data_IF_190284029948
#
_entry.id   IF_190284029948
#
_cell.length_a   1.000
_cell.length_b   1.000
_cell.length_c   1.000
_cell.angle_alpha   90.00
_cell.angle_beta   90.00
_cell.angle_gamma   90.00
#
_symmetry.space_group_name_H-M   'P 1'
#
loop_
_entity.id
_entity.type
_entity.pdbx_description
1 polymer ?
#
# COMPACT_ATOMS: atom_id res chain seq x y z
N UNK A 1 9.03 4.47 -0.55
CA UNK A 1 8.88 3.06 0.52
C UNK A 1 9.85 3.04 1.32
N UNK A 2 9.85 3.09 2.32
CA UNK A 2 11.35 2.82 3.42
C UNK A 2 11.05 1.81 4.32
N UNK A 3 9.88 0.89 4.15
CA UNK A 3 9.81 -0.02 5.10
C UNK A 3 9.76 -1.54 4.08
N UNK A 4 10.70 -2.21 4.12
CA UNK A 4 10.85 -3.00 3.34
C UNK A 4 10.24 -4.95 3.75
N UNK A 5 9.84 -4.89 5.19
CA UNK A 5 8.89 -5.99 5.79
C UNK A 5 7.67 -5.59 5.32
N UNK A 6 7.55 -4.26 5.85
CA UNK A 6 5.62 -3.80 5.85
C UNK A 6 5.36 -4.29 4.53
N UNK A 7 6.07 -3.64 3.65
CA UNK A 7 5.83 -3.98 1.56
C UNK A 7 5.87 -5.12 1.23
N UNK A 8 6.95 -6.20 1.87
CA UNK A 8 6.64 -7.35 1.59
C UNK A 8 5.60 -8.36 2.09
N UNK A 9 5.00 -7.87 2.80
CA UNK A 9 3.92 -8.92 3.36
C UNK A 9 2.54 -7.82 2.96
N UNK A 10 2.86 -6.69 2.19
CA UNK A 10 1.35 -5.79 2.19
C UNK A 10 0.85 -5.75 0.63
N UNK A 11 2.22 -6.59 -0.15
CA UNK A 11 2.26 -5.99 -1.47
C UNK A 11 1.33 -7.16 -2.46
N UNK A 12 0.53 -8.13 -2.00
CA UNK A 12 -0.76 -9.23 -3.00
C UNK A 12 -1.14 -8.81 -4.16
N UNK A 13 -1.92 -7.41 -3.70
CA UNK A 13 -2.39 -6.30 -5.42
C UNK A 13 -1.21 -6.59 -6.72
N UNK A 14 -0.28 -5.76 -6.23
CA UNK A 14 1.26 -5.99 -7.16
C UNK A 14 1.41 -7.03 -7.66
N UNK A 15 1.84 -8.37 -6.80
CA UNK A 15 1.97 -9.65 -6.94
C UNK A 15 0.89 -10.34 -7.86
N UNK A 16 -0.77 -9.99 -7.99
CA UNK A 16 -1.61 -10.68 -8.63
C UNK A 16 -1.73 -10.11 -9.88
N UNK A 17 -1.01 -8.76 -10.17
CA UNK A 17 -0.86 -7.97 -11.66
C UNK A 17 0.29 -8.61 -12.47
N UNK A 18 1.44 -8.55 -11.72
CA UNK A 18 2.71 -8.78 -11.84
C UNK A 18 2.60 -9.84 -12.61
N UNK A 19 1.70 -11.36 -12.01
CA UNK A 19 1.76 -12.72 -12.27
C UNK A 19 0.77 -13.15 -13.47
N UNK A 20 -0.17 -12.43 -13.72
CA UNK A 20 -1.24 -12.21 -15.03
C UNK A 20 -0.06 -11.89 -16.13
N UNK A 21 0.26 -10.45 -15.95
CA UNK A 21 1.27 -9.83 -16.88
C UNK A 21 2.59 -10.82 -17.12
N UNK A 22 3.33 -11.66 -16.32
CA UNK A 22 4.25 -12.23 -16.57
C UNK A 22 4.38 -13.47 -17.41
N UNK A 23 2.91 -13.75 -17.12
CA UNK A 23 1.92 -14.91 -17.80
C UNK A 23 1.52 -14.46 -19.32
N UNK A 24 1.37 -13.48 -19.56
CA UNK A 24 0.98 -13.03 -21.11
C UNK A 24 2.14 -12.50 -21.71
N UNK A 25 3.18 -12.00 -21.22
CA UNK A 25 4.21 -11.15 -21.90
C UNK A 25 5.73 -12.42 -22.20
N UNK A 26 6.01 -13.29 -20.79
CA UNK A 26 7.05 -14.35 -21.14
C UNK A 26 7.40 -15.30 -22.18
N UNK A 27 5.94 -15.65 -22.62
CA UNK A 27 6.07 -16.43 -23.90
C UNK A 27 6.37 -15.88 -24.96
N UNK A 28 6.12 -14.65 -25.15
CA UNK A 28 6.06 -13.54 -26.21
C UNK A 28 7.98 -13.36 -26.41
N UNK A 29 8.61 -13.66 -25.52
CA UNK A 29 10.15 -13.60 -25.50
C UNK A 29 11.21 -14.78 -26.02
N UNK A 30 11.95 -14.44 -26.37
CA UNK A 30 13.09 -15.32 -27.00
C UNK A 30 13.82 -15.54 -25.64
N UNK A 31 14.40 -16.77 -24.77
CA UNK A 31 15.22 -17.13 -23.88
C UNK A 31 16.36 -17.53 -24.20
N UNK A 32 17.46 -17.34 -24.03
CA UNK A 32 18.67 -17.88 -23.88
C UNK A 32 19.50 -17.92 -22.60
N UNK A 33 20.48 -19.00 -22.63
CA UNK A 33 21.32 -18.68 -21.00
C UNK A 33 22.08 -17.97 -21.00
N UNK A 34 22.54 -16.71 -22.47
CA UNK A 34 22.91 -15.63 -22.19
C UNK A 34 22.57 -14.13 -21.71
N UNK A 35 21.33 -14.33 -21.24
CA UNK A 35 20.16 -13.36 -20.96
C UNK A 35 20.64 -12.80 -19.76
N UNK A 36 20.94 -11.72 -19.49
CA UNK A 36 21.23 -10.61 -18.66
C UNK A 36 20.27 -9.94 -17.95
N UNK A 37 19.91 -9.94 -17.03
CA UNK A 37 18.51 -9.27 -16.94
C UNK A 37 18.80 -8.34 -15.45
N UNK A 38 18.16 -7.02 -15.68
CA UNK A 38 17.75 -5.72 -14.93
C UNK A 38 16.01 -5.87 -14.62
N UNK A 39 16.22 -5.69 -13.20
CA UNK A 39 14.97 -5.18 -12.47
C UNK A 39 14.99 -4.35 -11.63
N UNK A 40 14.61 -3.17 -12.75
CA UNK A 40 14.48 -1.56 -11.68
C UNK A 40 13.48 -1.14 -10.95
N UNK A 41 13.74 -0.97 -10.26
CA UNK A 41 13.34 -0.71 -8.85
C UNK A 41 12.49 -1.90 -8.31
N UNK A 42 13.26 -2.98 -8.11
CA UNK A 42 12.83 -4.07 -7.62
C UNK A 42 13.02 -4.11 -5.61
N UNK A 43 13.01 -2.64 -5.28
CA UNK A 43 12.20 -3.08 -3.75
C UNK A 43 12.80 -4.17 -2.81
N UNK A 44 12.38 -4.92 -2.34
CA UNK A 44 13.14 -5.77 -1.21
C UNK A 44 13.14 -6.93 -1.43
N UNK A 45 12.61 -7.45 -3.01
CA UNK A 45 13.42 -8.20 -4.07
C UNK A 45 12.85 -9.13 -4.05
N UNK A 46 11.28 -9.61 -3.32
CA UNK A 46 10.32 -11.04 -3.21
C UNK A 46 10.04 -10.71 -4.50
N UNK A 47 9.43 -9.88 -5.36
CA UNK A 47 8.78 -9.81 -6.62
C UNK A 47 9.52 -10.69 -7.13
N UNK A 48 10.73 -9.80 -7.37
CA UNK A 48 12.05 -10.20 -8.37
C UNK A 48 12.61 -11.71 -8.08
N UNK A 49 12.44 -12.77 -6.87
CA UNK A 49 12.68 -13.54 -6.31
C UNK A 49 11.66 -14.60 -6.73
N UNK A 50 10.59 -14.25 -6.41
CA UNK A 50 9.06 -15.00 -6.47
C UNK A 50 8.50 -15.25 -7.53
N UNK A 51 8.25 -14.24 -7.97
CA UNK A 51 7.64 -13.88 -9.77
C UNK A 51 8.71 -14.01 -11.24
N UNK A 52 9.87 -12.76 -11.21
CA UNK A 52 10.26 -12.78 -12.17
C UNK A 52 11.05 -14.02 -12.35
N UNK A 53 12.01 -14.33 -11.32
CA UNK A 53 12.94 -15.66 -11.29
C UNK A 53 12.29 -17.03 -12.04
N UNK A 54 11.24 -17.26 -11.87
CA UNK A 54 10.58 -18.62 -11.64
C UNK A 54 10.31 -18.46 -13.41
N UNK A 55 9.78 -17.17 -13.86
CA UNK A 55 8.89 -16.92 -15.11
C UNK A 55 10.40 -17.06 -16.12
N UNK A 56 11.61 -16.77 -15.89
CA UNK A 56 12.42 -16.72 -17.16
C UNK A 56 13.02 -18.53 -17.13
N UNK A 57 12.48 -18.71 -18.33
CA UNK A 57 12.87 -19.83 -18.94
C UNK A 57 14.62 -20.58 -18.73
N UNK A 58 15.23 -19.00 -19.36
CA UNK A 58 16.91 -19.62 -19.45
C UNK A 58 17.29 -17.99 -19.02
N UNK A 59 18.61 -17.83 -18.26
CA UNK A 59 19.22 -16.54 -18.26
C UNK A 59 20.40 -16.85 -17.49
N UNK A 60 21.35 -15.79 -17.51
CA UNK A 60 23.01 -15.80 -17.43
C UNK A 60 22.55 -15.89 -15.59
N UNK A 61 21.95 -14.26 -15.60
CA UNK A 61 21.97 -13.68 -14.14
C UNK A 61 20.61 -12.63 -14.02
N UNK A 62 20.37 -12.23 -12.88
CA UNK A 62 19.72 -11.46 -12.53
C UNK A 62 20.18 -9.92 -11.77
N UNK A 63 19.98 -9.07 -12.40
CA UNK A 63 20.39 -7.63 -11.00
C UNK A 63 19.14 -7.00 -10.55
N UNK A 64 18.92 -6.87 -9.29
CA UNK A 64 17.82 -5.84 -8.69
C UNK A 64 18.51 -4.85 -9.04
N UNK A 65 17.93 -3.43 -9.21
CA UNK A 65 18.37 -2.18 -8.10
C UNK A 65 17.31 -1.68 -7.61
N UNK A 66 17.75 -0.47 -6.82
CA UNK A 66 16.91 0.19 -6.00
C UNK A 66 17.43 1.69 -5.60
N UNK A 67 16.52 2.38 -5.30
CA UNK A 67 17.22 3.97 -4.83
C UNK A 67 17.36 4.09 -3.12
N UNK A 68 16.57 3.04 -2.46
CA UNK A 68 16.79 2.84 -1.30
C UNK A 68 17.44 1.75 -0.91
N UNK A 69 18.26 2.59 -0.49
CA UNK A 69 19.47 1.44 0.87
C UNK A 69 19.10 0.25 1.40
N UNK A 70 17.72 0.80 2.09
CA UNK A 70 17.21 -0.17 3.17
C UNK A 70 16.25 -1.19 2.21
N UNK A 71 15.86 -1.32 1.21
CA UNK A 71 15.49 -2.16 0.59
C UNK A 71 16.36 -3.01 -0.53
N UNK A 72 17.60 -2.00 -0.91
CA UNK A 72 18.24 -2.96 -1.77
C UNK A 72 19.40 -4.30 -0.08
N UNK A 73 19.72 -3.47 1.32
CA UNK A 73 19.89 -4.63 1.99
C UNK A 73 18.90 -5.62 2.71
N UNK A 74 17.75 -5.53 2.71
CA UNK A 74 16.93 -6.42 2.83
C UNK A 74 16.89 -7.53 1.90
N UNK A 75 16.84 -6.80 0.55
CA UNK A 75 16.75 -7.76 -0.64
C UNK A 75 18.13 -8.93 -0.71
N UNK A 76 19.38 -8.27 -0.78
CA UNK A 76 20.46 -8.92 0.01
C UNK A 76 20.39 -9.90 1.14
N UNK A 77 20.12 -9.54 2.45
CA UNK A 77 19.84 -10.50 2.93
C UNK A 77 19.30 -11.79 2.96
N UNK A 78 18.06 -11.63 2.34
CA UNK A 78 17.02 -12.78 1.97
C UNK A 78 16.82 -13.22 0.40
N UNK A 79 17.17 -12.61 -0.15
CA UNK A 79 17.21 -13.46 -1.69
C UNK A 79 18.54 -13.48 -2.25
N UNK A 80 19.71 -12.94 -2.30
CA UNK A 80 21.05 -12.44 -2.94
C UNK A 80 21.88 -14.40 -3.34
N UNK A 81 21.85 -14.82 -4.29
CA UNK A 81 22.96 -15.68 -4.53
C UNK A 81 23.74 -15.43 -5.79
N UNK A 82 24.07 -16.59 -5.93
CA UNK A 82 25.32 -16.48 -7.12
C UNK A 82 24.72 -15.47 -8.54
N UNK A 83 23.21 -16.04 -8.86
CA UNK A 83 23.10 -15.51 -9.72
C UNK A 83 21.79 -14.74 -9.89
N UNK A 84 21.78 -13.95 -8.82
CA UNK A 84 20.75 -13.01 -8.28
C UNK A 84 21.23 -11.73 -7.30
N UNK A 85 21.77 -11.11 -7.60
CA UNK A 85 22.33 -10.10 -6.75
C UNK A 85 21.49 -8.54 -7.18
N UNK A 86 21.66 -8.05 -6.08
CA UNK A 86 20.73 -6.34 -5.94
C UNK A 86 21.92 -5.79 -5.22
N UNK A 87 21.38 -4.16 -6.53
CA UNK A 87 22.40 -2.74 -6.17
C UNK A 87 21.80 -1.82 -5.86
N UNK A 88 22.38 -1.23 -5.17
CA UNK A 88 22.05 0.61 -4.95
C UNK A 88 22.24 1.61 -6.25
N UNK A 89 21.49 1.92 -6.93
CA UNK A 89 21.28 2.73 -8.10
C UNK A 89 19.98 3.31 -7.96
N UNK A 90 19.80 4.77 -8.41
CA UNK A 90 19.08 5.49 -8.98
C UNK A 90 19.31 5.55 -10.14
N UNK A 91 17.74 4.95 -11.10
CA UNK A 91 18.04 4.95 -12.70
C UNK A 91 17.94 6.43 -13.31
N UNK A 92 17.43 7.33 -12.36
CA UNK A 92 17.88 9.11 -12.79
C UNK A 92 18.61 9.70 -13.01
N UNK A 93 19.51 9.48 -11.12
CA UNK A 93 20.43 10.22 -10.93
C UNK A 93 22.13 9.08 -11.43
N UNK A 94 21.84 8.10 -12.48
CA UNK A 94 22.61 7.89 -13.09
C UNK A 94 23.63 8.19 -14.27
N UNK A 95 24.47 8.83 -13.93
CA UNK A 95 25.53 9.36 -15.23
C UNK A 95 26.34 8.04 -15.91
N UNK A 96 26.28 7.81 -16.75
CA UNK A 96 26.65 6.83 -17.72
C UNK A 96 26.52 5.37 -16.99
N UNK A 97 25.23 4.83 -17.04
CA UNK A 97 25.11 3.78 -16.31
C UNK A 97 25.90 2.61 -16.69
N UNK A 98 26.39 2.54 -17.73
CA UNK A 98 27.50 1.57 -18.52
C UNK A 98 28.65 1.65 -17.68
N UNK A 99 28.92 2.75 -16.86
CA UNK A 99 29.93 2.42 -16.17
C UNK A 99 30.05 1.05 -14.89
N UNK A 100 29.01 1.18 -14.36
CA UNK A 100 28.67 0.19 -13.51
C UNK A 100 27.96 -1.09 -14.12
N UNK A 101 27.39 -0.67 -15.23
CA UNK A 101 27.40 -2.11 -15.66
C UNK A 101 27.45 -2.14 -17.53
N UNK A 102 28.66 -2.65 -17.39
CA UNK A 102 29.76 -2.27 -19.05
C UNK A 102 29.10 -3.26 -20.17
N UNK A 103 28.85 -4.48 -19.73
CA UNK A 103 27.96 -5.39 -20.55
C UNK A 103 26.78 -5.19 -20.73
N UNK A 104 26.04 -4.23 -19.99
CA UNK A 104 24.58 -4.25 -20.15
C UNK A 104 23.50 -5.80 -20.42
N UNK A 105 22.47 -5.05 -20.67
CA UNK A 105 21.40 -6.39 -20.16
C UNK A 105 20.24 -6.57 -21.55
N UNK A 106 20.41 -7.67 -21.46
CA UNK A 106 19.57 -8.24 -22.28
C UNK A 106 17.96 -7.74 -22.44
N UNK A 107 17.25 -8.06 -21.40
CA UNK A 107 16.18 -7.86 -20.70
C UNK A 107 16.39 -7.00 -19.66
N UNK A 108 15.10 -5.84 -19.74
CA UNK A 108 14.96 -4.96 -18.32
C UNK A 108 13.62 -5.13 -18.43
N UNK A 109 12.92 -5.20 -16.67
CA UNK A 109 11.91 -5.48 -16.36
C UNK A 109 11.80 -4.35 -15.37
N UNK A 110 10.51 -3.93 -14.68
CA UNK A 110 10.07 -2.55 -13.79
C UNK A 110 9.07 -2.87 -13.52
N UNK A 111 8.71 -3.12 -12.21
CA UNK A 111 7.55 -3.04 -11.88
C UNK A 111 7.04 -2.43 -10.37
N UNK A 112 5.86 -1.66 -10.95
CA UNK A 112 5.02 -0.17 -9.79
C UNK A 112 6.31 0.42 -9.55
N UNK A 113 7.11 0.70 -10.07
CA UNK A 113 8.08 1.70 -10.03
C UNK A 113 8.48 2.85 -11.17
N UNK A 114 7.93 3.08 -11.88
CA UNK A 114 8.01 4.26 -13.15
C UNK A 114 6.85 5.00 -12.74
N UNK A 115 5.92 5.18 -11.89
CA UNK A 115 5.11 5.85 -11.65
C UNK A 115 5.37 6.80 -10.42
N UNK A 116 6.50 6.92 -9.88
CA UNK A 116 7.51 7.66 -8.76
C UNK A 116 8.52 8.24 -9.82
N UNK A 117 8.40 7.89 -10.57
CA UNK A 117 9.58 9.15 -11.72
C UNK A 117 9.11 9.82 -12.21
N UNK A 118 9.80 10.82 -11.83
CA UNK A 118 8.97 12.19 -13.00
C UNK A 118 10.06 12.58 -13.74
N UNK A 119 11.45 12.12 -14.04
CA UNK A 119 12.15 12.29 -14.98
C UNK A 119 12.11 11.22 -16.13
N UNK A 120 10.73 10.77 -16.55
CA UNK A 120 10.83 9.33 -17.63
C UNK A 120 11.94 9.50 -18.48
N UNK A 121 11.78 10.65 -19.17
CA UNK A 121 13.04 10.84 -20.02
C UNK A 121 14.41 10.30 -19.94
N UNK A 122 14.80 10.60 -19.20
CA UNK A 122 16.26 10.44 -18.47
C UNK A 122 16.48 9.24 -17.93
N UNK A 123 15.15 8.74 -17.31
CA UNK A 123 15.65 7.06 -17.22
C UNK A 123 14.77 6.05 -18.44
N UNK A 124 14.32 6.58 -19.12
CA UNK A 124 14.14 5.70 -20.39
C UNK A 124 15.17 5.77 -21.18
N UNK A 125 16.31 7.20 -20.94
CA UNK A 125 17.49 7.33 -21.88
C UNK A 125 18.74 6.21 -21.39
N UNK A 126 18.45 6.30 -19.73
CA UNK A 126 19.33 5.51 -19.48
C UNK A 126 19.26 3.82 -19.31
N UNK A 127 17.85 3.88 -19.62
CA UNK A 127 17.51 2.53 -19.58
C UNK A 127 17.82 1.57 -20.94
N UNK A 128 18.07 2.70 -22.23
CA UNK A 128 18.55 2.58 -23.59
C UNK A 128 19.79 2.09 -23.60
N UNK A 129 20.26 3.10 -23.05
CA UNK A 129 22.21 2.56 -22.87
C UNK A 129 22.12 1.54 -22.06
N UNK A 130 21.84 1.12 -21.28
CA UNK A 130 21.91 -0.65 -20.74
C UNK A 130 21.55 -1.54 -21.21
N UNK A 131 20.17 -1.41 -22.33
CA UNK A 131 20.01 -2.49 -23.00
C UNK A 131 20.72 -2.53 -24.37
N UNK A 132 21.04 -3.93 -24.11
CA UNK A 132 21.97 -4.59 -25.43
C UNK A 132 21.23 -4.30 -27.36
N UNK A 133 21.80 -4.28 -28.09
CA UNK A 133 20.84 -4.28 -28.75
C UNK A 133 20.12 -5.17 -29.37
N UNK A 134 18.80 -5.19 -29.33
CA UNK A 134 17.70 -6.44 -29.78
C UNK A 134 17.10 -7.25 -28.20
N UNK A 135 17.53 -6.06 -27.06
CA UNK A 135 17.29 -6.29 -26.40
C UNK A 135 15.77 -5.67 -26.00
N UNK A 136 15.11 -6.59 -24.99
CA UNK A 136 13.30 -6.01 -24.95
C UNK A 136 13.27 -5.63 -23.23
N UNK A 137 12.64 -4.77 -23.25
CA UNK A 137 11.82 -4.08 -21.73
C UNK A 137 10.34 -4.24 -21.50
N UNK A 138 10.14 -4.46 -20.52
CA UNK A 138 8.16 -4.87 -20.11
C UNK A 138 8.78 -3.73 -18.69
N UNK A 139 7.82 -2.78 -19.11
CA UNK A 139 7.58 -1.98 -17.57
C UNK A 139 5.90 -2.06 -17.03
N UNK A 140 5.66 -2.06 -16.53
CA UNK A 140 4.27 -2.08 -15.63
C UNK A 140 4.12 -1.27 -14.01
N UNK A 141 3.67 -0.31 -14.49
CA UNK A 141 3.41 1.25 -13.32
C UNK A 141 2.05 1.77 -13.38
N UNK A 142 1.23 2.35 -12.71
CA UNK A 142 -0.09 2.88 -12.13
C UNK A 142 0.38 4.53 -13.25
N UNK A 143 -0.30 4.57 -14.37
CA UNK A 143 -0.75 5.77 -14.94
C UNK A 143 -1.32 6.63 -14.20
N UNK A 144 -2.55 5.85 -13.47
CA UNK A 144 -3.51 6.64 -13.16
C UNK A 144 -4.04 6.11 -12.10
N UNK A 145 -4.54 6.57 -10.72
CA UNK A 145 -5.27 5.56 -9.19
C UNK A 145 -5.80 6.82 -8.38
N UNK A 146 -6.95 6.39 -8.28
CA UNK A 146 -7.81 7.41 -6.97
C UNK A 146 -7.28 7.51 -5.67
N UNK A 147 -6.41 6.29 -5.72
CA UNK A 147 -5.01 6.33 -4.18
C UNK A 147 -4.65 8.40 -4.23
N UNK A 148 -4.15 8.43 -5.48
CA UNK A 148 -3.10 9.92 -5.78
C UNK A 148 -4.10 11.01 -5.39
N UNK A 149 -5.55 10.87 -6.04
CA UNK A 149 -6.25 11.67 -5.70
C UNK A 149 -6.92 11.96 -4.16
N UNK A 150 -6.94 10.90 -3.68
CA UNK A 150 -7.23 10.88 -2.02
C UNK A 150 -5.49 11.87 -1.59
N UNK A 151 -4.44 11.50 -1.93
CA UNK A 151 -3.29 12.23 -1.09
C UNK A 151 -3.36 13.57 -1.74
N UNK A 152 -4.46 14.29 -2.56
CA UNK A 152 -4.19 15.63 -3.25
C UNK A 152 -5.35 16.13 -2.35
N UNK A 153 -6.15 15.38 -1.57
CA UNK A 153 -7.19 16.06 -0.93
C UNK A 153 -6.14 16.01 0.57
N UNK A 154 -6.16 14.93 1.10
CA UNK A 154 -5.53 14.44 2.60
C UNK A 154 -4.31 15.81 2.77
N UNK A 155 -3.38 16.21 2.02
CA UNK A 155 -2.89 17.70 2.09
C UNK A 155 -3.48 18.53 2.44
N UNK A 156 -4.60 18.63 1.51
CA UNK A 156 -5.58 20.08 2.06
C UNK A 156 -6.33 19.68 4.01
N UNK A 157 -5.72 18.86 4.75
CA UNK A 157 -6.18 18.89 6.04
C UNK A 157 -4.91 19.44 6.57
N UNK A 158 -5.13 20.03 7.62
CA UNK A 158 -3.90 20.99 8.32
C UNK A 158 -3.71 20.34 9.12
N UNK A 159 -4.15 19.03 9.75
CA UNK A 159 -3.62 17.82 10.02
C UNK A 159 -2.44 16.70 9.66
N UNK A 160 -2.56 16.70 8.54
CA UNK A 160 -1.48 15.84 7.73
C UNK A 160 -0.86 16.91 7.07
N UNK A 161 -1.13 17.91 6.48
CA UNK A 161 -0.27 18.85 5.38
C UNK A 161 0.93 18.75 5.83
N UNK A 162 1.91 18.86 7.11
CA UNK A 162 3.10 19.30 7.67
C UNK A 162 3.34 17.71 7.51
N UNK A 163 2.98 16.83 7.00
CA UNK A 163 3.57 15.52 6.80
C UNK A 163 4.06 15.14 5.24
N UNK A 164 2.66 15.90 4.47
CA UNK A 164 2.88 15.67 3.16
C UNK A 164 3.35 16.93 2.13
N UNK A 165 3.86 18.25 2.34
CA UNK A 165 4.19 18.78 2.18
C UNK A 165 5.63 19.42 2.93
N UNK A 166 6.77 18.42 2.91
CA UNK A 166 7.83 18.69 3.75
C UNK A 166 8.51 19.25 2.55
N UNK A 167 9.13 20.78 2.33
CA UNK A 167 9.96 20.97 1.92
C UNK A 167 11.59 20.70 2.74
N UNK A 168 12.40 19.79 2.96
CA UNK A 168 13.59 18.92 3.35
C UNK A 168 14.63 19.46 2.18
N UNK A 169 15.34 20.55 2.08
CA UNK A 169 16.81 21.16 1.54
C UNK A 169 17.17 20.66 -0.25
N UNK A 170 17.45 21.75 -0.55
CA UNK A 170 17.63 21.25 -2.11
C UNK A 170 18.71 20.51 -2.35
N UNK A 171 19.52 20.19 -1.95
CA UNK A 171 20.57 18.79 -1.96
C UNK A 171 20.33 17.23 -2.02
N UNK A 172 19.12 17.04 -0.69
CA UNK A 172 19.37 15.37 -0.05
C UNK A 172 17.66 15.36 0.51
N UNK A 173 17.21 15.78 -0.40
CA UNK A 173 15.55 15.25 0.05
C UNK A 173 14.47 16.08 0.56
N UNK A 174 14.13 16.71 -1.08
CA UNK A 174 12.74 17.32 -0.97
C UNK A 174 11.83 16.35 -0.55
N UNK A 175 10.99 16.38 -0.32
CA UNK A 175 9.43 15.90 -0.58
C UNK A 175 8.35 16.23 -0.49
N UNK A 176 7.92 16.67 -1.86
CA UNK A 176 6.41 17.45 -1.74
C UNK A 176 5.72 16.47 -2.34
N UNK A 177 4.69 16.62 -2.41
CA UNK A 177 3.12 15.77 -2.22
C UNK A 177 3.61 15.05 -3.86
N UNK A 178 3.83 16.86 -4.56
CA UNK A 178 4.04 16.61 -6.02
C UNK A 178 4.76 15.47 -6.60
N UNK A 179 6.02 15.01 -5.61
CA UNK A 179 6.94 13.92 -6.43
C UNK A 179 6.34 12.61 -5.75
N UNK A 180 5.21 12.03 -5.40
CA UNK A 180 4.42 11.09 -5.22
C UNK A 180 3.09 11.37 -6.36
N UNK A 181 2.71 11.95 -6.80
CA UNK A 181 1.54 12.41 -8.07
C UNK A 181 2.72 11.41 -9.31
N UNK A 182 1.98 10.49 -9.17
CA UNK A 182 2.35 10.49 -11.14
C UNK A 182 2.09 11.38 -12.23
N UNK A 183 2.87 11.47 -13.34
CA UNK A 183 2.95 12.68 -14.14
C UNK A 183 1.85 12.27 -14.86
N UNK A 184 1.43 11.32 -14.76
CA UNK A 184 0.33 10.61 -15.69
C UNK A 184 -1.16 10.94 -14.88
N UNK A 185 -1.37 10.85 -13.92
CA UNK A 185 -2.71 11.05 -13.29
C UNK A 185 -3.31 11.73 -13.72
N UNK A 186 -3.43 12.78 -14.38
CA UNK A 186 -4.76 14.09 -14.68
C UNK A 186 -4.25 14.23 -16.75
N UNK A 187 -3.54 13.16 -17.08
CA UNK A 187 -3.19 12.77 -18.75
C UNK A 187 -4.59 12.35 -18.60
N UNK A 188 -4.97 12.97 -19.71
CA UNK A 188 -6.53 12.06 -20.53
C UNK A 188 -5.55 10.64 -21.74
N UNK A 189 -4.76 10.68 -21.94
CA UNK A 189 -4.19 9.48 -22.56
C UNK A 189 -2.82 9.05 -22.58
N UNK A 190 -2.83 9.05 -21.24
CA UNK A 190 -1.15 8.22 -20.35
C UNK A 190 -0.13 7.47 -21.30
N UNK A 191 -0.76 6.47 -22.12
CA UNK A 191 -0.48 5.57 -22.64
C UNK A 191 0.11 6.30 -24.04
N UNK A 192 -0.27 6.97 -24.41
CA UNK A 192 0.48 7.70 -26.06
C UNK A 192 1.26 8.60 -25.49
N UNK A 193 0.88 9.47 -24.74
CA UNK A 193 2.07 10.12 -23.67
C UNK A 193 3.47 9.44 -23.86
N UNK A 194 2.86 8.26 -22.73
CA UNK A 194 4.01 7.47 -22.50
C UNK A 194 4.97 7.11 -23.92
N UNK A 195 4.42 5.99 -25.02
CA UNK A 195 5.06 6.04 -26.08
C UNK A 195 5.37 6.74 -26.18
N UNK A 196 5.04 8.38 -26.30
CA UNK A 196 6.08 9.26 -27.47
C UNK A 196 7.19 9.01 -26.70
N UNK A 197 7.34 9.25 -25.53
CA UNK A 197 8.07 9.37 -24.73
C UNK A 197 9.59 8.30 -24.67
N UNK A 198 8.76 7.12 -24.87
CA UNK A 198 9.71 6.13 -24.81
C UNK A 198 10.41 5.87 -26.73
N UNK A 199 9.74 5.86 -27.44
CA UNK A 199 9.88 6.53 -28.57
C UNK A 199 11.11 7.56 -29.04
N UNK A 200 11.04 8.54 -28.34
CA UNK A 200 11.94 9.47 -28.98
C UNK A 200 13.21 9.70 -27.52
N UNK A 201 13.35 8.45 -27.02
CA UNK A 201 14.48 7.84 -26.74
C UNK A 201 15.12 6.78 -27.58
N UNK A 202 14.69 6.50 -28.42
CA UNK A 202 15.06 5.54 -29.58
C UNK A 202 14.57 4.29 -29.44
N UNK A 203 13.28 3.65 -28.65
CA UNK A 203 12.87 2.53 -28.37
C UNK A 203 12.32 2.28 -29.51
N UNK A 204 12.01 0.95 -30.17
CA UNK A 204 10.35 0.80 -31.20
C UNK A 204 9.34 -0.11 -29.95
N UNK A 205 8.30 0.64 -29.80
CA UNK A 205 7.30 0.37 -28.63
C UNK A 205 6.45 -0.73 -29.62
N UNK A 206 6.66 -1.89 -28.92
CA UNK A 206 5.76 -3.01 -29.16
C UNK A 206 4.46 -2.91 -28.72
N UNK A 207 4.19 -3.03 -27.65
CA UNK A 207 2.93 -2.32 -27.01
C UNK A 207 3.06 -1.37 -25.74
N UNK A 208 1.85 -0.81 -25.63
CA UNK A 208 2.06 0.36 -24.29
C UNK A 208 0.10 0.64 -24.55
N UNK A 209 -0.39 0.38 -23.21
CA UNK A 209 -0.92 0.88 -23.04
C UNK A 209 -1.91 1.01 -21.62
N UNK A 210 -2.81 1.39 -21.47
CA UNK A 210 -3.12 2.18 -19.83
C UNK A 210 -4.72 1.40 -19.74
N UNK A 211 -4.77 -0.29 -19.45
CA UNK A 211 -6.26 -0.78 -19.46
C UNK A 211 -6.29 -0.51 -17.73
N UNK A 212 -7.93 -0.20 -17.73
CA UNK A 212 -8.37 -0.28 -15.84
C UNK A 212 -8.24 -1.62 -15.60
N UNK A 213 -7.50 -1.55 -14.44
CA UNK A 213 -7.72 -2.57 -13.41
C UNK A 213 -8.63 -2.73 -12.13
N UNK A 214 -9.84 -2.93 -12.02
CA UNK A 214 -10.55 -3.14 -10.81
C UNK A 214 -9.85 -4.27 -9.52
N UNK A 215 -9.89 -3.88 -8.47
CA UNK A 215 -9.36 -4.85 -7.34
C UNK A 215 -10.51 -5.02 -6.42
N UNK A 216 -10.69 -6.43 -6.14
CA UNK A 216 -12.04 -6.59 -5.50
C UNK A 216 -10.71 -7.25 -3.92
N UNK A 217 -10.95 -6.49 -2.82
CA UNK A 217 -10.18 -6.89 -1.77
C UNK A 217 -10.64 -7.76 -1.08
N UNK A 218 -10.30 -9.56 -0.89
CA UNK A 218 -11.24 -10.36 -0.09
C UNK A 218 -12.00 -9.90 1.28
N UNK A 219 -10.67 -9.44 1.79
CA UNK A 219 -11.28 -8.88 3.13
C UNK A 219 -10.98 -7.61 3.47
N UNK A 220 -12.00 -6.49 4.16
CA UNK A 220 -11.67 -5.17 4.31
C UNK A 220 -10.92 -4.86 5.39
N UNK A 221 -10.27 -5.75 6.12
CA UNK A 221 -9.74 -5.35 6.88
C UNK A 221 -8.06 -5.32 6.56
N UNK A 222 -7.74 -6.27 5.37
CA UNK A 222 -6.65 -5.93 4.74
C UNK A 222 -5.96 -4.85 4.00
N UNK A 223 -7.44 -3.57 3.80
CA UNK A 223 -6.84 -2.42 3.01
C UNK A 223 -5.99 -1.38 4.46
N UNK A 224 -6.30 -1.28 5.62
CA UNK A 224 -5.34 -0.10 6.15
C UNK A 224 -4.40 -0.81 6.00
N UNK A 225 -3.32 -2.05 5.93
CA UNK A 225 -2.18 -2.56 5.83
C UNK A 225 -1.75 -2.51 4.64
N UNK A 226 -2.56 -2.58 3.32
CA UNK A 226 -2.63 -2.48 1.88
C UNK A 226 -1.99 -0.23 2.15
N UNK A 227 -3.17 0.22 2.35
CA UNK A 227 -2.67 1.70 2.50
C UNK A 227 -1.77 2.20 3.02
N UNK A 228 -1.36 1.64 4.45
CA UNK A 228 0.39 1.80 5.20
C UNK A 228 1.06 1.27 4.10
N UNK A 229 1.10 0.20 3.68
CA UNK A 229 2.59 -0.35 2.99
C UNK A 229 3.23 0.44 1.78
N UNK A 230 2.07 1.14 1.22
CA UNK A 230 2.07 1.87 -0.39
C UNK A 230 2.30 3.61 0.01
N UNK A 231 1.66 4.00 1.36
CA UNK A 231 1.81 5.26 1.22
C UNK A 231 2.93 5.76 1.40
N UNK A 232 3.52 6.84 0.85
CA UNK A 232 5.30 7.36 1.19
C UNK A 232 5.22 8.52 2.39
N UNK A 233 4.24 8.58 3.06
CA UNK A 233 4.35 9.69 4.11
C UNK A 233 4.12 9.04 5.49
N UNK A 234 3.36 7.79 5.84
CA UNK A 234 3.29 7.12 6.96
C UNK A 234 4.48 6.98 7.87
N UNK A 235 5.69 7.00 7.73
CA UNK A 235 6.98 6.87 8.17
C UNK A 235 7.40 8.03 8.90
N UNK A 236 6.60 9.43 8.44
CA UNK A 236 6.75 10.66 8.61
C UNK A 236 5.87 11.28 10.23
N UNK A 237 5.29 9.99 10.46
CA UNK A 237 4.02 10.26 11.46
C UNK A 237 4.51 9.66 13.15
N UNK A 238 3.89 9.67 14.19
CA UNK A 238 3.98 8.46 15.03
C UNK A 238 2.81 7.44 15.04
N UNK A 239 3.23 6.33 15.88
CA UNK A 239 1.99 5.68 15.26
C UNK A 239 0.89 5.39 15.44
N UNK A 240 0.73 6.11 16.63
CA UNK A 240 -0.62 7.15 16.96
C UNK A 240 -1.33 7.93 15.72
N UNK A 241 -0.59 8.75 15.42
CA UNK A 241 -0.84 9.34 14.19
C UNK A 241 -1.21 8.88 12.77
N UNK A 242 -0.46 7.70 12.38
CA UNK A 242 -0.30 6.79 11.42
C UNK A 242 -1.72 5.91 11.40
N UNK A 243 -2.67 5.55 12.82
CA UNK A 243 -3.97 4.86 12.67
C UNK A 243 -4.63 5.93 12.51
N UNK A 244 -4.82 7.36 13.14
CA UNK A 244 -5.76 8.72 12.52
C UNK A 244 -5.74 8.64 11.11
N UNK A 245 -4.57 8.44 10.88
CA UNK A 245 -4.14 9.32 8.73
C UNK A 245 -4.87 7.71 8.45
N UNK A 246 -4.02 6.86 8.28
CA UNK A 246 -5.15 5.53 7.38
C UNK A 246 -6.23 5.56 7.24
N UNK A 247 -6.96 5.90 8.93
CA UNK A 247 -8.56 5.80 8.93
C UNK A 247 -8.90 6.88 7.88
N UNK A 248 -8.71 8.18 7.96
CA UNK A 248 -8.87 9.25 6.99
C UNK A 248 -7.93 8.90 5.60
N UNK A 249 -7.72 8.13 5.19
CA UNK A 249 -7.33 7.27 3.83
C UNK A 249 -8.08 6.84 3.58
N UNK A 250 -8.74 5.67 4.35
CA UNK A 250 -10.07 5.16 4.22
C UNK A 250 -11.04 5.75 3.61
N UNK A 251 -11.63 7.05 4.14
CA UNK A 251 -12.58 7.50 4.39
C UNK A 251 -12.86 8.55 2.88
N UNK A 252 -11.29 8.58 2.24
CA UNK A 252 -11.12 9.38 0.98
C UNK A 252 -11.56 8.77 -0.04
N UNK A 253 -10.80 7.24 0.28
CA UNK A 253 -10.53 6.29 -0.94
C UNK A 253 -12.08 5.92 -1.81
N UNK A 254 -12.12 6.63 -2.67
CA UNK A 254 -13.67 6.15 -3.69
C UNK A 254 -13.87 4.59 -3.83
N UNK A 255 -14.94 4.20 -3.99
CA UNK A 255 -15.88 2.60 -4.11
C UNK A 255 -16.53 2.41 -4.88
N UNK A 256 -16.04 1.25 -5.66
CA UNK A 256 -17.18 1.53 -6.75
C UNK A 256 -17.74 -0.01 -6.91
N UNK A 257 -18.70 -0.17 -6.38
CA UNK A 257 -19.72 -1.30 -6.43
C UNK A 257 -19.93 -1.98 -4.72
N UNK A 258 -19.67 -1.01 -4.10
CA UNK A 258 -20.37 -1.42 -2.68
C UNK A 258 -19.92 -2.01 -1.86
N UNK A 259 -17.85 -2.25 -2.07
CA UNK A 259 -17.18 -2.48 -1.09
C UNK A 259 -15.81 -1.52 -0.46
N UNK A 260 -16.52 -1.33 0.66
CA UNK A 260 -15.66 -0.65 1.83
C UNK A 260 -15.77 0.88 1.97
N UNK A 261 -17.46 1.23 1.93
CA UNK A 261 -18.31 2.26 2.40
C UNK A 261 -17.84 1.84 3.57
N UNK A 262 -16.72 2.48 4.78
CA UNK A 262 -17.30 2.64 6.19
C UNK A 262 -19.04 3.14 6.55
N UNK A 263 -20.12 2.98 5.70
CA UNK A 263 -21.48 3.23 6.25
C UNK A 263 -22.24 2.01 6.15
N UNK A 264 -21.98 0.68 6.35
CA UNK A 264 -22.64 -0.53 6.34
C UNK A 264 -22.25 -0.76 7.98
N UNK A 265 -22.83 -0.42 9.13
CA UNK A 265 -22.94 -0.82 10.73
C UNK A 265 -22.67 -2.36 10.46
N UNK A 266 -23.00 -2.78 10.11
CA UNK A 266 -22.77 -4.50 10.21
C UNK A 266 -21.61 -4.69 10.05
N UNK A 267 -20.68 -3.93 8.78
CA UNK A 267 -19.53 -4.17 8.32
C UNK A 267 -18.54 -4.08 9.37
N UNK A 268 -18.68 -2.71 10.39
CA UNK A 268 -18.26 -1.74 10.71
C UNK A 268 -17.80 -2.80 12.29
N UNK A 269 -19.08 -3.27 12.58
CA UNK A 269 -19.23 -4.04 13.52
C UNK A 269 -18.58 -5.20 13.82
N UNK A 270 -18.61 -6.29 12.55
CA UNK A 270 -17.52 -7.01 12.45
C UNK A 270 -15.93 -7.28 12.56
N UNK A 271 -15.77 -6.05 11.65
CA UNK A 271 -14.01 -5.16 11.70
C UNK A 271 -13.70 -5.15 12.90
N UNK A 272 -14.33 -4.00 13.82
CA UNK A 272 -14.36 -4.14 15.12
C UNK A 272 -13.56 -4.87 16.14
N UNK A 273 -14.99 -5.87 15.91
CA UNK A 273 -14.70 -6.93 17.02
C UNK A 273 -13.59 -8.19 16.64
N UNK A 274 -13.34 -8.15 15.03
CA UNK A 274 -12.21 -9.37 14.68
C UNK A 274 -10.69 -8.61 15.21
N UNK A 275 -10.57 -6.90 15.11
CA UNK A 275 -9.34 -6.49 15.42
C UNK A 275 -9.32 -6.34 17.48
N UNK A 276 -10.26 -6.37 17.86
CA UNK A 276 -10.33 -6.10 19.59
C UNK A 276 -9.93 -7.82 19.65
N UNK A 277 -10.01 -8.43 19.13
CA UNK A 277 -10.20 -10.06 19.03
C UNK A 277 -8.60 -10.30 18.75
N UNK A 278 -7.98 -9.81 17.99
CA UNK A 278 -6.53 -9.91 17.29
C UNK A 278 -5.53 -9.09 18.49
N UNK A 279 -5.85 -8.04 18.81
CA UNK A 279 -5.30 -6.90 19.59
C UNK A 279 -5.52 -7.26 20.73
N UNK A 280 -6.04 -8.37 21.73
CA UNK A 280 -5.72 -8.93 22.77
C UNK A 280 -7.26 -8.03 23.85
N UNK A 281 -7.64 -7.65 23.28
CA UNK A 281 -9.06 -6.66 23.98
C UNK A 281 -9.36 -7.57 24.79
N UNK A 282 -10.08 -8.88 24.40
CA UNK A 282 -10.39 -9.84 24.85
C UNK A 282 -9.84 -10.67 26.39
N UNK A 283 -8.15 -10.52 25.83
CA UNK A 283 -7.70 -11.34 26.86
C UNK A 283 -7.32 -10.34 27.81
N UNK A 284 -7.11 -8.88 27.83
CA UNK A 284 -7.35 -7.61 28.89
C UNK A 284 -8.75 -7.62 29.75
N UNK A 285 -9.77 -7.78 28.95
CA UNK A 285 -10.66 -8.03 29.53
C UNK A 285 -11.38 -9.32 30.57
N UNK A 286 -10.95 -10.13 30.16
CA UNK A 286 -10.54 -11.70 31.23
C UNK A 286 -9.87 -11.39 32.23
N UNK A 287 -8.55 -11.11 32.13
CA UNK A 287 -7.60 -10.32 32.96
C UNK A 287 -7.94 -9.83 34.00
N UNK A 288 -8.49 -8.42 33.47
CA UNK A 288 -8.67 -7.37 34.49
C UNK A 288 -10.38 -7.03 35.20
N UNK A 289 -11.02 -7.72 34.61
CA UNK A 289 -12.39 -8.16 35.04
C UNK A 289 -12.66 -8.60 36.36
N UNK A 290 -11.85 -9.67 36.67
CA UNK A 290 -11.78 -10.32 37.70
C UNK A 290 -11.20 -9.51 39.18
N UNK A 291 -10.07 -8.56 38.33
CA UNK A 291 -9.20 -7.74 39.47
C UNK A 291 -10.24 -6.39 40.05
N UNK A 292 -10.88 -6.17 39.82
CA UNK A 292 -12.00 -4.76 39.51
C UNK A 292 -13.04 -5.51 40.83
N UNK A 293 -13.30 -4.58 42.12
CA UNK A 293 -14.27 -5.23 42.95
C UNK A 293 -15.65 -5.20 42.38
N UNK A 294 -16.39 -5.53 41.83
CA UNK A 294 -17.79 -5.02 41.53
C UNK A 294 -18.99 -5.11 42.45
N UNK A 295 -20.19 -4.79 42.27
CA UNK A 295 -21.31 -5.09 42.75
C UNK A 295 -22.29 -5.63 41.97
N UNK A 296 -23.46 -5.86 42.22
CA UNK A 296 -24.30 -6.37 41.14
C UNK A 296 -25.35 -5.31 41.17
N UNK A 297 -24.82 -4.03 41.40
CA UNK A 297 -25.67 -2.55 41.25
C UNK A 297 -24.72 -1.69 40.56
N UNK A 298 -23.74 -2.24 39.53
CA UNK A 298 -22.55 -1.39 39.54
C UNK A 298 -23.41 -1.51 37.63
N UNK A 299 -23.24 -0.40 37.11
CA UNK A 299 -23.19 0.02 35.68
C UNK A 299 -22.20 0.36 35.00
N UNK A 300 -21.93 -0.15 33.54
CA UNK A 300 -20.79 -0.23 32.69
C UNK A 300 -21.41 0.98 31.88
N UNK A 301 -20.30 1.90 31.67
CA UNK A 301 -20.35 2.71 30.68
C UNK A 301 -19.40 2.46 29.53
N UNK A 302 -20.16 2.00 27.99
CA UNK A 302 -19.11 2.26 26.83
C UNK A 302 -18.90 3.35 25.86
N UNK A 303 -17.32 4.07 26.26
CA UNK A 303 -17.33 5.18 25.53
C UNK A 303 -16.76 5.32 24.33
N UNK A 304 -17.88 5.25 23.07
CA UNK A 304 -17.36 5.00 21.63
C UNK A 304 -17.45 3.26 21.48
N UNK A 305 -18.83 3.10 21.63
CA UNK A 305 -19.46 1.78 21.17
C UNK A 305 -19.30 1.34 19.85
N UNK A 306 -19.46 2.05 19.35
CA UNK A 306 -19.96 2.09 17.59
C UNK A 306 -21.12 1.46 18.04
N UNK A 307 -21.69 0.31 16.81
CA UNK A 307 -22.72 -0.27 16.84
C UNK A 307 -23.07 -1.53 18.02
N UNK A 308 -22.10 -1.73 19.41
CA UNK A 308 -22.13 -2.24 20.34
C UNK A 308 -21.58 -3.58 20.19
N UNK A 309 -21.21 -4.44 18.95
CA UNK A 309 -20.43 -5.90 18.74
C UNK A 309 -19.50 -6.08 19.63
N UNK A 310 -18.20 -5.49 20.07
CA UNK A 310 -17.37 -4.96 21.03
C UNK A 310 -18.22 -5.43 22.32
N UNK A 311 -18.94 -4.96 23.01
CA UNK A 311 -19.48 -4.56 23.95
C UNK A 311 -20.58 -6.21 24.37
N UNK A 312 -21.26 -6.37 22.75
CA UNK A 312 -22.01 -7.36 23.25
C UNK A 312 -20.95 -8.95 22.93
N UNK A 313 -20.35 -8.97 22.58
CA UNK A 313 -19.31 -10.44 21.99
C UNK A 313 -17.87 -10.59 22.94
N UNK A 314 -17.72 -9.21 23.40
CA UNK A 314 -16.69 -9.27 24.42
C UNK A 314 -16.45 -9.30 25.74
N UNK A 315 -17.10 -8.12 25.54
CA UNK A 315 -17.30 -7.46 27.12
C UNK A 315 -18.99 -8.36 28.17
N UNK A 316 -19.64 -8.40 27.17
CA UNK A 316 -21.10 -8.58 28.07
C UNK A 316 -21.04 -10.31 28.63
N UNK A 317 -20.00 -11.38 27.59
CA UNK A 317 -19.96 -12.68 28.23
C UNK A 317 -19.21 -12.78 29.61
N UNK A 318 -18.42 -11.82 29.51
CA UNK A 318 -17.42 -11.40 30.46
C UNK A 318 -18.15 -10.63 31.86
N UNK A 319 -19.39 -10.77 31.70
CA UNK A 319 -19.81 -9.78 32.81
C UNK A 319 -21.39 -10.18 32.93
N UNK A 320 -21.14 -11.88 32.62
CA UNK A 320 -22.71 -12.04 32.94
C UNK A 320 -23.08 -12.20 34.14
N UNK A 321 -23.01 -11.13 35.20
CA UNK A 321 -24.04 -11.07 36.17
C UNK A 321 -24.26 -9.25 36.95
N UNK A 322 -24.27 -8.52 35.01
CA UNK A 322 -24.23 -7.07 35.50
C UNK A 322 -25.50 -7.21 34.70
N UNK A 323 -26.71 -6.33 35.18
CA UNK A 323 -28.03 -6.04 34.85
C UNK A 323 -27.85 -4.58 33.34
N UNK A 324 -27.10 -4.05 33.97
CA UNK A 324 -27.27 -2.41 33.01
C UNK A 324 -25.25 -2.27 32.30
N UNK A 325 -25.09 -2.67 31.36
CA UNK A 325 -24.15 -2.06 29.93
C UNK A 325 -25.22 -0.93 29.56
N UNK A 326 -24.43 0.64 29.44
CA UNK A 326 -24.76 1.53 28.48
C UNK A 326 -23.88 2.24 27.77
N UNK A 327 -23.86 1.87 26.25
CA UNK A 327 -23.21 2.32 25.47
C UNK A 327 -23.68 4.14 24.99
N UNK A 328 -22.18 4.89 24.90
CA UNK A 328 -22.63 5.95 24.23
C UNK A 328 -21.70 6.31 22.96
N UNK A 329 -22.02 7.19 21.64
CA UNK A 329 -20.75 6.69 20.86
C UNK A 329 -21.44 8.76 20.14
N UNK A 330 -20.41 9.11 19.58
CA UNK A 330 -20.15 10.61 19.27
C UNK A 330 -21.12 10.59 17.41
N UNK A 331 -20.75 9.50 17.51
CA UNK A 331 -21.96 9.36 15.88
C UNK A 331 -23.24 9.08 15.74
N UNK A 332 -24.15 10.02 15.14
CA UNK A 332 -25.46 9.99 15.59
C UNK A 332 -25.90 8.72 14.16
N UNK A 333 -24.80 8.37 13.49
CA UNK A 333 -25.58 7.11 13.34
C UNK A 333 -25.34 6.07 13.87
N UNK A 334 -24.52 5.96 14.74
CA UNK A 334 -24.40 4.74 15.56
C UNK A 334 -25.29 4.26 16.69
N UNK A 335 -25.83 5.51 17.51
CA UNK A 335 -26.80 5.66 18.27
C UNK A 335 -27.67 4.94 18.22
N UNK A 336 -28.41 4.69 17.03
CA UNK A 336 -29.60 4.11 16.89
C UNK A 336 -29.17 2.49 16.56
N UNK A 337 -28.48 2.06 16.62
CA UNK A 337 -28.07 0.39 16.28
C UNK A 337 -27.26 -0.04 17.53
N UNK A 338 -27.25 0.62 18.74
CA UNK A 338 -26.64 0.54 20.13
C UNK A 338 -27.57 -0.71 20.50
N UNK A 339 -27.60 -1.89 20.56
CA UNK A 339 -28.94 -2.80 20.80
C UNK A 339 -28.60 -3.33 22.85
N UNK A 340 -28.82 -2.64 23.59
CA UNK A 340 -28.61 -3.11 25.02
C UNK A 340 -29.75 -3.01 25.71
N UNK A 341 -30.50 -3.63 25.80
CA UNK A 341 -30.64 -3.77 27.23
C UNK A 341 -32.51 -4.71 27.08
N UNK A 342 -32.42 -5.99 28.17
CA UNK A 342 -33.65 -6.89 28.64
C UNK A 342 -33.75 -5.72 29.37
N UNK A 343 -34.80 -5.15 29.24
CA UNK A 343 -35.88 -3.66 29.30
C UNK A 343 -34.86 -2.16 28.80
N UNK A 344 -35.14 -1.85 28.01
CA UNK A 344 -34.87 -0.38 27.02
C UNK A 344 -36.36 0.35 27.49
N UNK A 345 -35.95 1.67 28.02
CA UNK A 345 -36.61 3.26 27.50
C UNK A 345 -36.19 3.47 27.13
N UNK A 346 -36.16 4.11 25.89
CA UNK A 346 -35.82 5.03 25.07
C UNK A 346 -35.59 6.33 25.42
N UNK A 347 -34.70 7.00 26.08
CA UNK A 347 -34.84 8.65 26.60
C UNK A 347 -34.11 8.82 24.85
N UNK A 348 -34.85 9.78 24.21
CA UNK A 348 -34.75 10.67 23.17
C UNK A 348 -34.44 12.30 23.66
N UNK A 349 -33.49 12.90 23.13
CA UNK A 349 -32.59 14.23 23.38
C UNK A 349 -32.73 14.86 24.49
N UNK A 350 -32.56 15.21 25.22
CA UNK A 350 -31.89 16.72 25.81
C UNK A 350 -32.99 17.37 26.78
N UNK A 351 -32.50 17.11 28.12
CA UNK A 351 -32.12 17.96 29.26
C UNK A 351 -30.58 17.73 29.49
N UNK A 352 -29.91 19.05 30.14
CA UNK A 352 -28.98 19.64 30.87
C UNK A 352 -29.71 19.69 32.71
N UNK A 353 -29.81 18.30 33.79
CA UNK A 353 -29.27 19.40 34.74
C UNK A 353 -28.34 18.71 35.84
#
# INVERSE_FOLDING_TARGET
MEEPELYANSNALPKHDISIILSEFMPLMKWSNDDAILDVGAGPGDVTRHLLWPSCAKFSHIVGIDRSQKMVNYAREHFQNERLTFEKMDIVDAVQPTNVFPHGFTKIFSFFCFHWIHDQRKAMSNLYELLRPGGICLLVFIAQSPIFDMYERLVKNPRWAPYMNVIVDIKNGSYDLHEFIPIYQNRKDAATDFRATVENCGFHVLSCKAPEFTYVFDDVDCVPDYLKAVNPFVSRMTEEEQNDYIIDCLKETPLVDGKVKMEDPELYANSNLKIAQKHGTSIVLSELMPLMKWSNDDAILDVGAGPGDVTRCLLWPSCAKFDHIVGIDSSQKMVPLLTYTKNSQKIQDGHRT
#
